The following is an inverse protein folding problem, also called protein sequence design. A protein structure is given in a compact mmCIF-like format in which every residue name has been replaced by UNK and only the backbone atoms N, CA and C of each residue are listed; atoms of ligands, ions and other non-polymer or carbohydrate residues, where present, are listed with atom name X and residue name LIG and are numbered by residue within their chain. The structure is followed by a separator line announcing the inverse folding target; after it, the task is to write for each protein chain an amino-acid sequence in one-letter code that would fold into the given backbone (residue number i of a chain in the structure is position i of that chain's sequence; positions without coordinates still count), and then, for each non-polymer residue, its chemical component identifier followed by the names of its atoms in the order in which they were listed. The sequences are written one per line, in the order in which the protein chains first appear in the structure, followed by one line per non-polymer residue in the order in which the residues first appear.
data_IF_902182591302
#
_entry.id   IF_902182591302
#
_cell.length_a   1.000
_cell.length_b   1.000
_cell.length_c   1.000
_cell.angle_alpha   90.00
_cell.angle_beta   90.00
_cell.angle_gamma   90.00
#
_symmetry.space_group_name_H-M   'P 1'
#
loop_
_entity.id
_entity.type
_entity.pdbx_description
1 polymer ?
#
# COMPACT_ATOMS: atom_id res chain seq x y z
N UNK A 1 4.77 15.44 19.43
CA UNK A 1 5.13 17.49 19.12
C UNK A 1 6.10 17.85 17.99
N UNK A 2 5.12 18.33 17.55
CA UNK A 2 6.00 19.65 16.21
C UNK A 2 6.81 20.17 17.02
N UNK A 3 8.47 19.61 17.45
CA UNK A 3 9.76 20.39 18.12
C UNK A 3 9.95 21.05 17.34
N UNK A 4 9.31 22.61 17.34
CA UNK A 4 9.79 24.06 16.51
C UNK A 4 11.44 24.53 17.17
N UNK A 5 12.05 24.59 16.11
CA UNK A 5 13.61 24.91 16.28
C UNK A 5 13.29 26.47 17.11
N UNK A 6 12.41 27.33 16.91
CA UNK A 6 12.08 28.13 18.00
C UNK A 6 10.91 28.50 18.38
N UNK A 7 10.30 29.67 19.05
CA UNK A 7 9.23 29.85 19.40
C UNK A 7 8.30 30.88 18.34
N UNK A 8 8.94 30.92 17.08
CA UNK A 8 8.87 32.30 16.23
C UNK A 8 7.87 31.16 15.07
N UNK A 9 8.36 30.08 14.76
CA UNK A 9 7.51 28.94 13.71
C UNK A 9 6.51 28.65 14.72
N UNK A 10 6.04 28.61 15.93
CA UNK A 10 4.46 28.60 16.35
C UNK A 10 3.41 29.84 16.39
N UNK A 11 4.19 31.26 16.55
CA UNK A 11 3.38 32.27 16.40
C UNK A 11 3.26 32.31 14.84
N UNK A 12 4.04 32.15 14.02
CA UNK A 12 4.03 32.10 12.51
C UNK A 12 2.70 31.26 11.79
N UNK A 13 2.58 30.08 12.72
CA UNK A 13 1.34 28.90 12.30
C UNK A 13 0.13 29.60 12.91
N UNK A 14 0.23 30.62 14.06
CA UNK A 14 -1.17 30.32 14.59
C UNK A 14 -1.56 31.90 13.80
N UNK A 15 -0.54 33.01 14.05
CA UNK A 15 -1.19 34.20 13.43
C UNK A 15 -2.09 34.19 11.87
N UNK A 16 -1.43 33.56 11.27
CA UNK A 16 -1.91 33.51 9.75
C UNK A 16 -3.19 32.52 9.83
N UNK A 17 -3.25 31.28 10.67
CA UNK A 17 -4.65 30.82 10.17
C UNK A 17 -5.76 31.14 10.89
N UNK A 18 -4.98 32.10 12.72
CA UNK A 18 -6.54 32.61 13.18
C UNK A 18 -6.87 33.89 12.12
N UNK A 19 -5.85 34.62 11.73
CA UNK A 19 -6.24 35.84 10.73
C UNK A 19 -7.07 35.58 9.64
N UNK A 20 -6.62 34.60 8.88
CA UNK A 20 -7.36 34.06 7.63
C UNK A 20 -8.70 33.87 7.99
N UNK A 21 -8.83 32.92 9.03
CA UNK A 21 -10.67 32.44 9.76
C UNK A 21 -11.45 33.86 10.11
N UNK A 22 -10.75 34.69 10.65
CA UNK A 22 -11.22 36.57 10.79
C UNK A 22 -11.18 36.62 9.32
N UNK A 23 -10.24 36.98 8.47
CA UNK A 23 -10.10 37.03 7.38
C UNK A 23 -11.50 36.83 6.54
N UNK A 24 -11.66 35.75 6.29
CA UNK A 24 -12.81 35.21 5.61
C UNK A 24 -14.28 35.16 6.08
N UNK A 25 -14.38 35.73 7.40
CA UNK A 25 -15.57 35.90 8.38
C UNK A 25 -16.00 37.47 7.73
N UNK A 26 -14.92 38.64 8.28
CA UNK A 26 -15.08 39.84 7.88
C UNK A 26 -15.41 39.99 6.22
N UNK A 27 -14.43 39.36 5.45
CA UNK A 27 -15.03 39.56 4.15
C UNK A 27 -16.20 38.84 3.51
N UNK A 28 -16.67 37.68 3.84
CA UNK A 28 -18.07 37.29 3.75
C UNK A 28 -18.88 38.53 4.17
N UNK A 29 -18.54 39.12 5.50
CA UNK A 29 -19.93 39.86 6.46
C UNK A 29 -20.11 40.99 5.16
N UNK A 30 -18.98 41.64 4.45
CA UNK A 30 -18.66 42.66 3.73
C UNK A 30 -19.10 42.42 2.25
N UNK A 31 -18.91 41.23 1.65
CA UNK A 31 -19.56 40.76 0.30
C UNK A 31 -21.63 40.97 0.79
N UNK A 32 -21.56 40.18 2.21
CA UNK A 32 -22.71 40.29 2.19
C UNK A 32 -23.96 41.69 2.52
N UNK A 33 -23.55 42.57 2.77
CA UNK A 33 -24.22 43.68 2.71
C UNK A 33 -24.43 45.13 1.70
N UNK A 34 -23.84 44.49 0.95
CA UNK A 34 -24.04 45.76 -0.10
C UNK A 34 -25.08 45.46 -1.18
N UNK A 35 -25.89 44.61 -1.95
CA UNK A 35 -26.98 44.36 -2.79
C UNK A 35 -28.22 45.20 -2.22
N UNK A 36 -28.08 46.20 -2.94
CA UNK A 36 -29.52 47.22 -2.74
C UNK A 36 -30.55 46.00 -3.60
N UNK A 37 -32.07 46.05 -2.81
CA UNK A 37 -33.00 45.28 -3.05
C UNK A 37 -33.51 45.71 -4.76
N UNK A 38 -33.19 47.06 -4.99
CA UNK A 38 -33.20 47.23 -6.21
C UNK A 38 -32.27 47.08 -7.36
N UNK A 39 -31.16 46.96 -7.25
CA UNK A 39 -30.26 46.05 -8.11
C UNK A 39 -29.99 44.20 -8.27
N UNK A 40 -30.88 43.83 -7.02
CA UNK A 40 -30.94 42.51 -7.76
C UNK A 40 -31.78 42.06 -8.88
N UNK A 41 -30.82 41.00 -9.68
CA UNK A 41 -30.51 40.34 -10.66
C UNK A 41 -30.53 41.24 -12.02
N UNK A 42 -30.02 42.60 -12.02
CA UNK A 42 -29.82 43.13 -13.08
C UNK A 42 -28.44 42.73 -13.35
N UNK A 43 -27.93 43.35 -15.09
CA UNK A 43 -26.70 42.83 -15.13
C UNK A 43 -25.99 43.88 -15.61
N UNK A 44 -24.81 43.60 -14.62
CA UNK A 44 -23.86 44.63 -14.87
C UNK A 44 -23.14 44.83 -16.09
N UNK A 45 -22.98 46.19 -15.70
CA UNK A 45 -22.76 46.99 -16.91
C UNK A 45 -21.35 46.63 -18.04
N UNK A 46 -20.94 45.92 -17.64
CA UNK A 46 -20.02 45.26 -18.84
C UNK A 46 -20.03 44.19 -19.15
N UNK A 47 -20.15 43.79 -20.37
CA UNK A 47 -20.29 42.90 -21.45
C UNK A 47 -19.11 42.02 -21.82
N UNK A 48 -18.63 41.13 -21.52
CA UNK A 48 -18.22 39.85 -22.37
C UNK A 48 -18.17 38.92 -23.25
N UNK A 49 -17.19 39.10 -24.27
CA UNK A 49 -17.33 37.93 -25.54
C UNK A 49 -18.64 38.27 -25.93
N UNK A 50 -19.13 39.30 -26.50
CA UNK A 50 -20.45 39.50 -26.95
C UNK A 50 -21.84 39.28 -26.43
N UNK A 51 -22.32 38.48 -25.61
CA UNK A 51 -23.17 38.10 -24.82
C UNK A 51 -23.30 38.06 -23.59
N UNK A 52 -21.95 37.48 -23.21
CA UNK A 52 -21.31 37.22 -21.51
C UNK A 52 -22.27 38.24 -20.74
N UNK A 53 -22.68 38.53 -19.23
CA UNK A 53 -23.12 39.26 -18.55
C UNK A 53 -22.87 38.85 -17.51
N UNK A 54 -23.12 39.62 -16.10
CA UNK A 54 -22.55 39.44 -15.16
C UNK A 54 -24.16 39.90 -14.15
N UNK A 55 -24.65 39.00 -13.54
CA UNK A 55 -25.80 39.66 -12.45
C UNK A 55 -25.44 39.34 -11.13
N UNK A 56 -26.04 40.85 -11.06
CA UNK A 56 -25.57 41.35 -9.30
C UNK A 56 -27.03 40.58 -8.96
N UNK A 57 -26.44 38.92 -8.13
CA UNK A 57 -27.66 38.88 -7.36
C UNK A 57 -26.51 38.11 -6.07
N UNK A 58 -28.25 38.33 -4.73
CA UNK A 58 -27.27 38.29 -3.31
C UNK A 58 -27.11 36.65 -3.58
N UNK A 59 -25.92 36.58 -2.22
CA UNK A 59 -25.38 34.97 -2.09
C UNK A 59 -26.39 34.71 -1.91
N UNK A 60 -26.65 33.02 -1.86
CA UNK A 60 -27.89 32.12 -1.29
C UNK A 60 -27.74 32.28 -0.39
N UNK A 61 -28.78 32.45 0.73
CA UNK A 61 -28.69 32.31 2.37
C UNK A 61 -28.35 30.82 3.00
N UNK A 62 -28.51 30.13 2.01
CA UNK A 62 -28.27 28.43 2.33
C UNK A 62 -26.87 28.29 2.38
N UNK A 63 -26.14 28.63 1.13
CA UNK A 63 -24.61 28.94 1.02
C UNK A 63 -24.09 29.48 1.68
N UNK A 64 -24.62 30.99 2.35
CA UNK A 64 -23.73 31.89 2.87
C UNK A 64 -23.41 30.68 4.71
N UNK A 65 -25.17 30.18 5.54
CA UNK A 65 -24.89 29.57 6.25
C UNK A 65 -24.18 28.43 6.27
N UNK A 66 -23.98 27.83 5.23
CA UNK A 66 -22.54 26.52 5.43
C UNK A 66 -21.24 27.46 5.13
N UNK A 67 -20.97 28.30 4.75
CA UNK A 67 -19.78 29.05 4.67
C UNK A 67 -19.33 29.22 6.52
N UNK A 68 -20.59 29.91 7.17
CA UNK A 68 -20.27 30.13 9.00
C UNK A 68 -20.19 28.69 9.31
N UNK A 69 -20.42 27.89 8.63
CA UNK A 69 -20.76 26.43 9.44
C UNK A 69 -19.22 25.88 9.40
N UNK A 70 -18.75 26.01 8.26
CA UNK A 70 -17.09 25.33 7.97
C UNK A 70 -16.44 26.12 8.87
N UNK A 71 -16.58 28.00 8.84
CA UNK A 71 -15.51 28.31 9.58
C UNK A 71 -15.59 28.11 11.05
N UNK A 72 -16.95 27.81 12.03
CA UNK A 72 -16.80 27.60 13.50
C UNK A 72 -16.46 25.82 13.45
N UNK A 73 -16.85 25.08 12.14
CA UNK A 73 -16.13 23.50 12.87
C UNK A 73 -14.59 24.52 12.60
N UNK A 74 -14.06 24.57 11.77
CA UNK A 74 -12.52 24.53 11.48
C UNK A 74 -12.10 24.95 13.06
N UNK A 75 -12.86 26.31 13.38
CA UNK A 75 -12.03 26.43 15.10
C UNK A 75 -12.68 25.85 15.87
N UNK A 76 -13.69 24.84 15.60
CA UNK A 76 -13.98 23.81 16.61
C UNK A 76 -12.92 22.53 16.94
N UNK A 77 -12.43 22.28 15.34
CA UNK A 77 -11.70 21.41 15.53
C UNK A 77 -10.12 21.63 15.63
N UNK A 78 -9.39 23.04 15.33
CA UNK A 78 -8.80 23.40 15.68
C UNK A 78 -8.61 23.43 17.42
N UNK A 79 -9.85 23.68 17.83
CA UNK A 79 -9.44 23.75 19.47
C UNK A 79 -9.29 21.96 20.04
N UNK A 80 -10.38 21.20 19.33
CA UNK A 80 -10.01 20.08 19.64
C UNK A 80 -8.86 19.07 19.32
N UNK A 81 -8.29 19.69 18.27
CA UNK A 81 -6.96 18.50 17.74
C UNK A 81 -6.11 19.42 17.29
N UNK A 82 -4.58 18.62 17.42
CA UNK A 82 -3.28 19.40 16.70
C UNK A 82 -3.66 20.56 15.58
N UNK A 83 -3.22 21.76 15.68
CA UNK A 83 -3.27 21.91 14.69
C UNK A 83 -2.65 24.14 14.19
N UNK A 84 -3.01 24.43 15.58
CA UNK A 84 -2.66 25.56 15.74
C UNK A 84 -1.33 25.75 16.93
N UNK A 85 -0.05 25.71 15.71
CA UNK A 85 1.45 25.66 16.06
C UNK A 85 1.69 24.32 17.18
N UNK A 86 2.00 24.86 18.51
CA UNK A 86 2.31 23.72 19.42
C UNK A 86 1.36 23.50 20.29
N UNK A 87 0.33 23.96 20.05
CA UNK A 87 -1.61 23.58 20.77
C UNK A 87 -1.71 21.99 20.37
N UNK A 88 -1.44 21.17 21.50
CA UNK A 88 -1.63 19.74 21.06
C UNK A 88 -3.25 19.04 21.22
N UNK A 89 -4.01 20.46 21.01
CA UNK A 89 -5.58 20.19 21.07
C UNK A 89 -6.19 19.79 22.26
N UNK A 90 -7.11 20.05 22.82
CA UNK A 90 -8.13 19.64 24.36
C UNK A 90 -7.88 18.15 24.39
N UNK A 91 -8.65 17.69 23.03
CA UNK A 91 -8.04 16.01 23.22
C UNK A 91 -6.81 15.63 23.59
N UNK A 92 -5.61 16.19 23.06
CA UNK A 92 -4.15 15.87 23.14
C UNK A 92 -3.61 14.66 22.49
N UNK A 93 -4.97 14.48 21.48
CA UNK A 93 -4.58 13.69 20.15
C UNK A 93 -3.52 14.26 19.24
N UNK A 94 -3.27 12.46 18.52
CA UNK A 94 -2.04 12.56 18.12
C UNK A 94 -2.13 10.88 17.07
N UNK A 95 -1.66 11.08 15.82
CA UNK A 95 -1.84 10.57 14.40
C UNK A 95 -1.34 8.83 15.08
N UNK A 96 0.00 9.21 15.88
CA UNK A 96 0.63 8.13 16.38
C UNK A 96 0.09 7.50 17.47
N UNK A 97 -0.01 8.33 18.42
CA UNK A 97 -0.97 7.38 19.90
C UNK A 97 -2.24 7.03 19.30
N UNK A 98 -3.16 7.54 18.00
CA UNK A 98 -3.84 6.77 17.53
C UNK A 98 -3.97 5.50 17.31
N UNK A 99 -3.10 5.61 16.15
CA UNK A 99 -2.10 4.02 15.39
C UNK A 99 -1.48 2.97 16.50
N UNK A 100 -1.08 3.75 18.00
CA UNK A 100 -0.34 2.69 19.04
C UNK A 100 -1.78 1.98 19.62
N UNK A 101 -3.11 2.82 20.15
CA UNK A 101 -3.98 2.52 20.55
C UNK A 101 -5.11 1.32 19.51
N UNK A 102 -4.94 1.52 18.72
CA UNK A 102 -5.17 0.44 17.27
C UNK A 102 -4.42 -1.11 17.57
N UNK A 103 -3.05 -0.36 17.42
CA UNK A 103 -2.25 -1.67 17.58
C UNK A 103 -2.84 -2.54 18.70
N UNK A 104 -2.43 -1.85 20.08
CA UNK A 104 -2.32 -2.42 21.41
C UNK A 104 -4.00 -3.34 21.44
N UNK A 105 -5.27 -2.50 20.90
CA UNK A 105 -6.24 -3.34 20.83
C UNK A 105 -6.49 -4.38 19.75
N UNK A 106 -5.67 -4.36 18.70
CA UNK A 106 -5.22 -5.07 17.54
C UNK A 106 -4.85 -6.82 18.39
N UNK A 107 -3.70 -6.30 19.04
CA UNK A 107 -2.94 -7.09 19.57
C UNK A 107 -3.52 -7.98 20.97
N UNK A 108 -4.41 -7.06 21.65
CA UNK A 108 -4.87 -7.68 22.73
C UNK A 108 -6.17 -8.99 21.86
N UNK A 109 -7.05 -8.11 20.79
CA UNK A 109 -8.21 -9.35 20.16
C UNK A 109 -7.43 -10.34 19.79
N UNK A 110 -6.21 -10.46 18.68
CA UNK A 110 -5.49 -11.20 17.37
C UNK A 110 -4.76 -11.52 18.26
N UNK A 111 -3.39 -11.13 19.35
CA UNK A 111 -2.34 -12.05 20.27
C UNK A 111 -2.55 -12.96 20.48
N UNK A 112 -3.58 -13.58 21.30
CA UNK A 112 -4.20 -14.97 22.02
C UNK A 112 -4.23 -15.70 21.13
N UNK A 113 -4.65 -15.36 19.44
CA UNK A 113 -5.01 -16.18 18.46
C UNK A 113 -4.21 -16.54 17.70
N UNK A 114 -2.89 -16.08 18.02
CA UNK A 114 -1.28 -16.42 16.90
C UNK A 114 -0.32 -16.69 18.07
N UNK A 115 -0.63 -16.64 19.47
CA UNK A 115 0.27 -17.44 20.28
C UNK A 115 -0.87 -18.61 20.41
N UNK A 116 -1.43 -19.08 20.11
CA UNK A 116 -2.11 -20.31 20.52
C UNK A 116 -1.80 -21.22 18.92
N UNK A 117 -1.47 -20.47 17.59
CA UNK A 117 -0.86 -21.43 16.56
C UNK A 117 0.58 -20.61 16.79
N UNK A 118 1.21 -20.61 17.34
CA UNK A 118 2.80 -20.25 17.44
C UNK A 118 3.08 -20.98 18.25
N UNK A 119 2.67 -22.20 19.33
CA UNK A 119 3.19 -22.94 20.31
C UNK A 119 2.65 -24.37 19.70
N UNK A 120 1.97 -23.98 18.51
CA UNK A 120 1.43 -25.61 17.51
C UNK A 120 2.80 -25.79 17.01
N UNK A 121 3.02 -27.59 16.37
CA UNK A 121 4.00 -27.55 15.15
C UNK A 121 3.32 -27.53 13.54
N UNK A 122 4.01 -27.08 13.14
CA UNK A 122 3.10 -26.85 11.69
C UNK A 122 2.43 -27.65 10.80
N UNK A 123 2.44 -28.64 10.87
CA UNK A 123 1.82 -30.03 10.50
C UNK A 123 0.16 -29.39 11.20
N UNK A 124 0.39 -29.82 12.74
CA UNK A 124 -1.03 -29.59 13.08
C UNK A 124 -1.81 -28.13 12.93
N UNK A 125 -0.69 -27.20 12.92
CA UNK A 125 -1.52 -25.53 12.44
C UNK A 125 -2.08 -25.78 10.69
N UNK A 126 -1.55 -26.48 10.27
CA UNK A 126 -2.04 -27.04 8.58
C UNK A 126 -3.27 -27.91 8.39
N UNK A 127 -3.32 -28.53 9.25
CA UNK A 127 -4.76 -29.21 9.70
C UNK A 127 -5.81 -28.80 10.10
N UNK A 128 -5.34 -27.51 11.06
CA UNK A 128 -6.38 -26.68 11.53
C UNK A 128 -7.48 -25.97 10.53
N UNK A 129 -8.49 -26.07 10.23
CA UNK A 129 -9.51 -25.42 9.57
C UNK A 129 -9.36 -23.54 9.73
N UNK A 130 -9.15 -23.61 10.93
CA UNK A 130 -9.76 -21.69 11.42
C UNK A 130 -7.73 -21.47 10.42
N UNK A 131 -6.82 -21.90 10.97
CA UNK A 131 -5.51 -21.14 10.59
C UNK A 131 -5.05 -21.70 8.97
N UNK A 132 -5.92 -22.59 8.72
CA UNK A 132 -6.05 -22.39 6.92
C UNK A 132 -6.37 -21.57 6.50
N UNK A 133 -8.06 -21.35 6.44
CA UNK A 133 -8.70 -19.71 6.45
C UNK A 133 -7.29 -18.97 6.75
N UNK A 134 -7.16 -18.18 7.88
CA UNK A 134 -6.34 -17.13 8.06
C UNK A 134 -4.65 -17.43 6.95
N UNK A 135 -4.03 -18.39 6.98
CA UNK A 135 -3.22 -19.13 6.17
C UNK A 135 -3.54 -18.11 4.11
N UNK A 136 -4.41 -18.83 4.03
CA UNK A 136 -4.95 -18.34 2.73
C UNK A 136 -5.28 -16.48 2.65
N UNK A 137 -5.51 -15.90 3.91
CA UNK A 137 -5.85 -14.78 3.81
C UNK A 137 -4.52 -13.90 3.52
N UNK A 138 -3.76 -14.62 4.26
CA UNK A 138 -2.48 -14.14 4.52
C UNK A 138 -1.53 -14.17 3.03
N UNK A 139 -1.41 -15.62 2.64
CA UNK A 139 -0.84 -15.93 1.07
C UNK A 139 -1.50 -15.09 -0.23
N UNK A 140 -2.54 -14.83 0.08
CA UNK A 140 -3.63 -13.31 -0.99
C UNK A 140 -2.78 -12.17 -1.01
N UNK A 141 -2.52 -11.75 0.16
CA UNK A 141 -2.21 -10.40 0.30
C UNK A 141 -0.34 -10.29 0.11
N UNK A 142 0.14 -11.38 0.44
CA UNK A 142 1.78 -11.33 0.46
C UNK A 142 2.04 -12.36 -0.32
N UNK A 143 1.85 -13.22 -1.09
CA UNK A 143 2.63 -14.33 -1.90
C UNK A 143 1.95 -14.28 -3.13
N UNK A 144 0.44 -14.42 -3.26
CA UNK A 144 -0.19 -14.38 -5.23
C UNK A 144 -0.13 -13.81 -5.77
N UNK A 145 0.71 -12.47 -5.38
CA UNK A 145 1.24 -11.63 -6.48
C UNK A 145 2.75 -12.45 -7.64
N UNK A 146 2.98 -13.22 -6.82
CA UNK A 146 4.15 -14.30 -7.41
C UNK A 146 4.11 -15.37 -7.80
N UNK A 147 3.01 -16.22 -6.80
CA UNK A 147 2.71 -17.66 -6.93
C UNK A 147 1.37 -18.05 -7.69
N UNK A 148 0.77 -16.73 -7.68
CA UNK A 148 -0.62 -16.87 -8.67
C UNK A 148 -1.45 -17.06 -7.28
N UNK A 149 -3.09 -16.34 -7.86
CA UNK A 149 -4.26 -16.66 -6.34
C UNK A 149 -4.84 -18.16 -6.14
N UNK A 150 -4.01 -19.13 -7.22
CA UNK A 150 -4.49 -20.54 -6.61
C UNK A 150 -3.23 -20.92 -6.37
N UNK A 151 -1.90 -20.15 -5.95
CA UNK A 151 -0.92 -20.63 -5.53
C UNK A 151 -0.17 -21.89 -6.71
N UNK A 152 -0.40 -21.48 -8.27
CA UNK A 152 0.39 -22.64 -9.19
C UNK A 152 1.21 -21.90 -9.63
N UNK A 153 1.71 -20.50 -9.00
CA UNK A 153 3.06 -19.67 -9.77
C UNK A 153 2.52 -19.49 -11.37
N UNK A 154 3.99 -19.14 -12.24
CA UNK A 154 3.69 -18.65 -13.43
C UNK A 154 5.53 -18.70 -13.74
N UNK A 155 5.36 -18.72 -14.98
CA UNK A 155 6.72 -18.81 -15.84
C UNK A 155 7.79 -17.97 -14.70
N UNK A 156 9.01 -18.77 -13.74
CA UNK A 156 9.67 -18.05 -13.22
C UNK A 156 9.59 -18.03 -11.50
N UNK A 157 8.36 -18.50 -11.28
CA UNK A 157 7.61 -18.73 -10.14
C UNK A 157 6.84 -19.90 -9.20
N UNK A 158 7.15 -20.67 -8.73
CA UNK A 158 6.85 -22.11 -8.25
C UNK A 158 5.69 -22.31 -8.02
N UNK A 159 5.13 -23.53 -8.07
CA UNK A 159 4.06 -24.25 -8.10
C UNK A 159 3.90 -24.12 -6.85
N UNK A 160 3.20 -23.78 -5.67
CA UNK A 160 3.23 -24.41 -4.58
C UNK A 160 2.05 -25.28 -4.24
N UNK A 161 1.43 -25.87 -5.39
CA UNK A 161 0.44 -27.07 -5.01
C UNK A 161 0.53 -28.31 -5.31
N UNK A 162 1.67 -28.43 -6.23
CA UNK A 162 2.62 -29.84 -6.72
C UNK A 162 3.40 -30.56 -5.34
N UNK A 163 3.83 -31.30 -5.75
CA UNK A 163 4.76 -32.28 -4.82
C UNK A 163 6.16 -31.43 -5.32
N UNK A 164 6.41 -31.23 -6.33
CA UNK A 164 7.52 -31.08 -6.25
C UNK A 164 8.22 -29.36 -5.77
N UNK A 165 9.51 -29.80 -5.15
CA UNK A 165 9.93 -28.83 -3.95
C UNK A 165 11.43 -28.69 -4.20
N UNK A 166 11.98 -27.59 -4.70
CA UNK A 166 13.10 -27.47 -5.21
C UNK A 166 13.96 -27.39 -3.94
N UNK A 167 13.71 -26.85 -2.71
CA UNK A 167 14.29 -26.51 -1.40
C UNK A 167 13.82 -27.45 -0.38
N UNK A 168 13.38 -28.74 -0.69
CA UNK A 168 12.56 -29.88 0.29
C UNK A 168 10.89 -29.44 0.45
N UNK A 169 10.10 -30.25 0.41
CA UNK A 169 8.51 -29.86 0.91
C UNK A 169 8.47 -30.15 2.46
N UNK A 170 9.59 -30.53 3.46
CA UNK A 170 8.88 -30.56 4.54
C UNK A 170 8.81 -29.05 5.26
N UNK A 171 7.95 -29.32 6.52
CA UNK A 171 7.70 -28.10 7.37
C UNK A 171 8.77 -27.38 7.60
N UNK A 172 9.65 -27.97 7.92
CA UNK A 172 10.69 -26.68 8.28
C UNK A 172 11.91 -25.87 6.99
N UNK A 173 11.88 -26.76 6.39
CA UNK A 173 12.20 -26.40 4.81
C UNK A 173 11.14 -25.67 4.19
N UNK A 174 10.06 -25.45 4.24
CA UNK A 174 9.19 -24.63 3.73
C UNK A 174 9.30 -23.30 4.95
N UNK A 175 9.25 -23.74 6.03
CA UNK A 175 9.61 -22.07 6.63
C UNK A 175 10.70 -21.35 6.91
N UNK A 176 11.87 -22.23 6.81
CA UNK A 176 12.75 -21.23 6.60
C UNK A 176 13.05 -20.62 5.01
N UNK A 177 12.44 -21.05 4.02
CA UNK A 177 12.27 -20.84 2.90
C UNK A 177 11.42 -19.47 3.28
N UNK A 178 10.30 -19.54 3.43
CA UNK A 178 9.56 -18.06 4.35
C UNK A 178 9.99 -16.70 4.57
N UNK A 179 10.83 -17.29 6.20
CA UNK A 179 11.06 -16.49 6.95
C UNK A 179 12.91 -15.82 6.25
N UNK A 180 13.63 -17.24 5.76
CA UNK A 180 15.02 -16.45 5.12
C UNK A 180 15.21 -15.87 4.04
N UNK A 181 14.45 -16.54 3.24
CA UNK A 181 14.00 -16.79 1.70
C UNK A 181 15.00 -17.54 1.41
N UNK A 182 15.28 -17.73 -0.40
CA UNK A 182 16.29 -18.48 -1.19
C UNK A 182 16.55 -17.36 -2.01
N UNK A 183 17.61 -17.92 -2.60
CA UNK A 183 17.93 -17.56 -3.82
C UNK A 183 18.96 -18.56 -4.71
N UNK A 184 18.61 -18.92 -5.59
CA UNK A 184 18.70 -20.67 -6.19
C UNK A 184 19.87 -19.31 -7.55
N UNK A 185 20.88 -20.33 -7.69
CA UNK A 185 22.09 -19.78 -8.29
C UNK A 185 22.28 -20.87 -9.73
N UNK A 186 21.76 -20.78 -10.52
CA UNK A 186 22.04 -21.64 -11.48
C UNK A 186 23.62 -21.03 -12.60
N UNK A 187 24.36 -21.41 -12.68
CA UNK A 187 25.53 -20.51 -13.64
C UNK A 187 25.75 -20.52 -14.68
N UNK A 188 26.43 -19.61 -15.65
CA UNK A 188 26.47 -19.53 -17.32
C UNK A 188 27.29 -20.27 -17.65
N UNK A 189 26.85 -21.48 -18.51
CA UNK A 189 27.23 -22.73 -19.10
C UNK A 189 28.43 -22.78 -19.97
N UNK A 190 27.58 -21.45 -21.14
CA UNK A 190 28.35 -21.65 -22.69
C UNK A 190 29.71 -21.79 -22.98
N UNK A 191 30.52 -21.10 -21.86
CA UNK A 191 31.98 -20.98 -22.17
C UNK A 191 32.28 -22.59 -21.66
N UNK A 192 31.95 -22.96 -20.47
CA UNK A 192 32.17 -24.74 -19.79
C UNK A 192 32.14 -26.05 -20.58
N UNK A 193 30.94 -25.48 -21.38
CA UNK A 193 30.10 -26.52 -22.57
C UNK A 193 31.05 -26.52 -23.63
N UNK A 194 31.65 -25.71 -24.05
CA UNK A 194 32.39 -25.72 -25.78
C UNK A 194 31.45 -24.58 -26.31
N UNK A 195 30.82 -23.84 -26.10
CA UNK A 195 29.17 -22.63 -26.84
C UNK A 195 28.16 -23.51 -27.20
N UNK A 196 27.63 -22.93 -28.06
CA UNK A 196 25.69 -23.16 -28.55
C UNK A 196 25.60 -24.62 -28.26
N UNK A 197 27.03 -25.18 -29.17
CA UNK A 197 26.48 -26.46 -29.10
C UNK A 197 26.39 -27.23 -28.14
N UNK A 198 27.31 -27.49 -27.18
CA UNK A 198 27.52 -28.10 -25.92
C UNK A 198 26.19 -26.85 -25.28
N UNK A 199 25.85 -26.39 -24.95
CA UNK A 199 24.54 -25.97 -23.94
C UNK A 199 23.53 -27.02 -24.77
N UNK A 200 23.10 -27.03 -26.43
CA UNK A 200 22.05 -27.78 -26.84
C UNK A 200 22.18 -29.39 -26.36
N UNK A 201 23.34 -30.18 -26.95
CA UNK A 201 23.83 -31.28 -26.28
C UNK A 201 23.25 -31.71 -24.95
N UNK A 202 23.76 -31.10 -23.45
CA UNK A 202 23.49 -30.94 -22.37
C UNK A 202 21.68 -30.56 -22.56
N UNK A 203 21.08 -29.75 -23.03
CA UNK A 203 19.38 -29.36 -23.37
C UNK A 203 18.92 -30.76 -23.59
N UNK A 204 19.71 -31.42 -24.66
CA UNK A 204 19.04 -32.54 -25.37
C UNK A 204 19.20 -33.70 -23.80
N UNK A 205 20.31 -33.59 -23.80
CA UNK A 205 20.07 -35.27 -22.83
C UNK A 205 19.25 -34.61 -21.21
N UNK A 206 18.81 -33.30 -20.64
CA UNK A 206 18.02 -32.85 -19.85
C UNK A 206 16.66 -33.04 -19.93
N UNK A 207 16.48 -33.04 -21.71
CA UNK A 207 14.98 -33.10 -21.87
C UNK A 207 14.52 -35.14 -22.18
N UNK A 208 16.00 -35.82 -22.43
CA UNK A 208 15.59 -37.07 -22.45
C UNK A 208 15.79 -37.28 -21.27
N UNK A 209 15.74 -36.74 -19.78
CA UNK A 209 15.62 -37.60 -18.79
C UNK A 209 14.31 -36.99 -18.00
N UNK A 210 13.25 -36.20 -18.68
CA UNK A 210 12.02 -35.92 -18.79
C UNK A 210 10.98 -36.75 -19.26
N UNK A 211 11.75 -37.24 -20.62
CA UNK A 211 10.95 -38.65 -21.34
C UNK A 211 10.34 -37.85 -22.54
N UNK A 212 11.08 -36.76 -22.47
CA UNK A 212 10.73 -35.81 -24.37
C UNK A 212 11.42 -36.71 -25.26
N UNK A 213 10.74 -36.47 -26.67
CA UNK A 213 11.49 -37.13 -27.91
C UNK A 213 12.66 -35.79 -28.01
N UNK A 214 13.76 -36.58 -28.21
CA UNK A 214 14.88 -35.97 -28.49
C UNK A 214 15.82 -36.04 -29.30
N UNK A 215 16.98 -35.09 -29.82
CA UNK A 215 17.84 -35.94 -30.82
C UNK A 215 18.75 -36.28 -29.93
N UNK A 216 18.66 -38.53 -30.03
CA UNK A 216 19.44 -39.12 -29.40
C UNK A 216 21.31 -38.83 -29.96
N UNK A 217 21.38 -38.72 -30.74
CA UNK A 217 22.98 -38.33 -31.26
C UNK A 217 23.30 -37.65 -30.11
N UNK A 218 22.68 -35.95 -30.05
CA UNK A 218 22.87 -34.89 -29.41
C UNK A 218 23.08 -35.30 -27.61
N UNK A 219 21.87 -35.97 -27.66
CA UNK A 219 22.11 -36.50 -25.97
C UNK A 219 23.10 -37.02 -25.47
N UNK A 220 23.29 -37.95 -26.42
CA UNK A 220 24.39 -38.89 -26.19
C UNK A 220 26.06 -38.33 -25.67
N UNK A 221 26.06 -37.22 -26.56
CA UNK A 221 27.25 -36.19 -26.33
C UNK A 221 27.15 -35.33 -25.31
N UNK A 222 25.84 -34.84 -24.84
CA UNK A 222 25.51 -34.33 -23.68
C UNK A 222 25.66 -34.95 -22.51
N UNK A 223 25.24 -36.31 -22.34
CA UNK A 223 25.79 -37.25 -21.22
C UNK A 223 26.86 -36.82 -20.73
N UNK A 224 27.80 -36.87 -21.67
CA UNK A 224 28.99 -37.35 -20.86
C UNK A 224 29.46 -35.43 -19.93
N UNK A 225 29.05 -34.38 -21.24
CA UNK A 225 29.20 -33.16 -20.61
C UNK A 225 28.53 -32.93 -19.26
N UNK A 226 27.11 -33.59 -19.17
CA UNK A 226 26.42 -33.43 -17.67
C UNK A 226 26.98 -34.51 -16.80
N UNK A 227 27.88 -35.49 -16.80
CA UNK A 227 27.96 -36.22 -15.76
C UNK A 227 29.31 -35.37 -15.22
N UNK A 228 30.30 -34.66 -16.13
CA UNK A 228 31.28 -33.73 -15.84
C UNK A 228 30.70 -32.85 -14.86
N UNK A 229 29.72 -31.78 -15.03
CA UNK A 229 29.60 -30.51 -14.99
C UNK A 229 28.26 -30.02 -14.25
N UNK A 230 27.44 -31.27 -13.87
CA UNK A 230 25.98 -31.02 -13.38
C UNK A 230 25.58 -32.25 -12.35
#
# INVERSE_FOLDING_TARGET
MADFTSSFWNWYIIIPTLGGIIGCFLLIRWLSTDISPEDEGKEMDHKWDEDLVELNNPLPRWWLNMFYITLFFGIGYLVLYPGLGSFAGMLKWTSTGQYEREMDKADGLYGPLFEKYRDMDIVAVADDEQARRMGERLFVNYCATCHGSDARGARGFPNLRDNDWLYGGDPAHIEQTILDGRNGVMPAWEAALGGTEGVTDVTEYVFSLSGRNVDNAAALRGKEKYAQMC
#
